data_IF_675017511475
#
_entry.id   IF_675017511475
#
_cell.length_a   1.000
_cell.length_b   1.000
_cell.length_c   1.000
_cell.angle_alpha   90.00
_cell.angle_beta   90.00
_cell.angle_gamma   90.00
#
_symmetry.space_group_name_H-M   'P 1'
#
loop_
_entity.id
_entity.type
_entity.pdbx_description
1 polymer ?
#
# COMPACT_ATOMS: atom_id res chain seq x y z
N UNK A 1 -24.04 -12.11 1.02
CA UNK A 1 -23.80 -10.98 1.85
C UNK A 1 -25.31 -10.24 1.94
N UNK A 2 -25.79 -9.67 3.54
CA UNK A 2 -27.19 -8.89 3.60
C UNK A 2 -26.48 -7.67 2.57
N UNK A 3 -27.39 -6.87 2.23
CA UNK A 3 -27.62 -5.74 1.00
C UNK A 3 -27.09 -4.75 2.01
N UNK A 4 -27.19 -4.38 3.19
CA UNK A 4 -26.75 -3.45 3.50
C UNK A 4 -24.93 -3.15 3.85
N UNK A 5 -24.55 -4.92 4.36
CA UNK A 5 -23.12 -4.57 4.13
C UNK A 5 -22.54 -4.80 2.56
N UNK A 6 -23.52 -5.31 1.65
CA UNK A 6 -22.43 -4.63 0.48
C UNK A 6 -22.82 -3.03 -0.14
N UNK A 7 -23.49 -2.28 0.68
CA UNK A 7 -23.37 -1.03 0.35
C UNK A 7 -22.36 -0.37 0.90
N UNK A 8 -22.18 -1.03 2.03
CA UNK A 8 -20.99 -0.44 2.85
C UNK A 8 -19.80 -0.80 2.60
N UNK A 9 -19.65 -2.16 2.22
CA UNK A 9 -18.45 -2.47 1.19
C UNK A 9 -17.90 -1.42 -0.16
N UNK A 10 -19.35 -1.46 -0.72
CA UNK A 10 -19.02 -0.77 -2.15
C UNK A 10 -18.53 0.74 -1.59
N UNK A 11 -18.76 1.28 -1.07
CA UNK A 11 -18.54 2.57 -0.30
C UNK A 11 -16.88 2.60 0.11
N UNK A 12 -16.65 2.05 0.78
CA UNK A 12 -15.70 1.61 1.21
C UNK A 12 -14.53 1.25 -0.05
N UNK A 13 -15.05 0.12 -0.61
CA UNK A 13 -13.93 -0.42 -1.93
C UNK A 13 -13.47 1.13 -2.95
N UNK A 14 -13.92 2.11 -2.94
CA UNK A 14 -14.42 3.45 -3.82
C UNK A 14 -12.43 3.47 -3.67
N UNK A 15 -12.32 3.90 -2.35
CA UNK A 15 -11.36 4.47 -1.77
C UNK A 15 -10.14 3.25 -1.82
N UNK A 16 -10.28 1.78 -1.55
CA UNK A 16 -9.26 0.73 -1.10
C UNK A 16 -8.87 0.09 -2.41
N UNK A 17 -9.48 0.04 -3.43
CA UNK A 17 -9.12 0.09 -4.52
C UNK A 17 -8.08 0.49 -5.14
N UNK A 18 -7.85 1.88 -4.88
CA UNK A 18 -7.16 2.89 -5.51
C UNK A 18 -5.75 2.75 -4.84
N UNK A 19 -5.30 2.15 -3.68
CA UNK A 19 -4.16 1.39 -3.48
C UNK A 19 -3.71 0.27 -2.43
N UNK A 20 -4.90 -0.48 -2.93
CA UNK A 20 -4.51 -1.62 -2.91
C UNK A 20 -3.09 -3.00 -3.64
N UNK A 21 -2.92 -1.93 -4.52
CA UNK A 21 -1.72 -1.96 -5.57
C UNK A 21 -0.35 -2.15 -4.49
N UNK A 22 -0.60 -0.84 -4.31
CA UNK A 22 0.26 -0.32 -3.30
C UNK A 22 1.28 -1.35 -1.87
N UNK A 23 -0.67 -1.76 -1.41
CA UNK A 23 -0.02 -2.78 -0.14
C UNK A 23 0.34 -4.41 -0.79
N UNK A 24 -0.05 -4.60 -1.64
CA UNK A 24 0.55 -6.00 -2.23
C UNK A 24 1.78 -5.70 -2.89
N UNK A 25 2.18 -4.52 -3.54
CA UNK A 25 3.82 -4.35 -3.85
C UNK A 25 4.86 -4.59 -2.37
N UNK A 26 4.68 -3.47 -1.29
CA UNK A 26 5.23 -3.07 -0.10
C UNK A 26 5.05 -4.71 0.77
N UNK A 27 3.89 -5.58 0.50
CA UNK A 27 4.07 -7.02 1.15
C UNK A 27 4.70 -7.92 0.48
N UNK A 28 4.79 -8.06 -0.79
CA UNK A 28 5.62 -8.58 -2.06
C UNK A 28 7.07 -8.54 -1.59
N UNK A 29 7.87 -7.03 -1.86
CA UNK A 29 8.94 -6.73 -1.53
C UNK A 29 9.27 -6.65 -0.45
N UNK A 30 8.75 -6.44 0.53
CA UNK A 30 9.22 -5.57 2.10
C UNK A 30 9.17 -7.13 2.97
N UNK A 31 8.13 -8.08 2.47
CA UNK A 31 7.72 -9.02 3.72
C UNK A 31 6.67 -8.70 4.70
N UNK A 32 5.93 -6.99 4.19
CA UNK A 32 5.85 -6.26 5.37
C UNK A 32 4.72 -7.12 6.35
N UNK A 33 5.38 -7.34 7.61
CA UNK A 33 4.61 -7.78 8.22
C UNK A 33 4.73 -7.06 9.84
N UNK A 34 3.75 -6.47 10.45
CA UNK A 34 3.72 -5.57 11.52
C UNK A 34 3.33 -6.48 12.88
N UNK A 35 4.44 -7.12 13.37
CA UNK A 35 3.62 -7.63 14.90
C UNK A 35 5.16 -6.76 15.96
N UNK A 36 5.36 -5.99 15.97
CA UNK A 36 6.13 -5.17 16.95
C UNK A 36 5.36 -4.82 18.56
N UNK A 37 6.31 -4.81 19.33
CA UNK A 37 5.94 -4.31 20.45
C UNK A 37 6.21 -2.87 20.53
N UNK A 38 4.83 -1.45 20.45
CA UNK A 38 4.84 -0.76 20.71
C UNK A 38 5.01 0.21 19.27
N UNK A 39 3.66 1.04 19.17
CA UNK A 39 3.47 2.00 17.95
C UNK A 39 4.55 2.49 17.44
N UNK A 40 5.52 3.04 18.06
CA UNK A 40 6.49 3.56 17.69
C UNK A 40 7.34 3.02 16.74
N UNK A 41 7.78 1.50 16.86
CA UNK A 41 8.45 0.63 16.05
C UNK A 41 7.20 0.48 14.76
N UNK A 42 5.86 0.05 15.33
CA UNK A 42 5.21 -0.36 14.24
C UNK A 42 5.35 0.77 13.26
N UNK A 43 5.17 2.16 13.56
CA UNK A 43 5.40 3.43 12.38
C UNK A 43 6.38 3.17 11.83
N UNK A 44 7.47 2.98 12.42
CA UNK A 44 8.98 3.25 11.82
C UNK A 44 9.09 1.83 10.50
N UNK A 45 7.99 0.72 11.12
CA UNK A 45 8.28 -0.12 10.16
C UNK A 45 7.32 0.10 8.67
N UNK A 46 6.38 0.82 9.15
CA UNK A 46 5.49 1.09 8.39
C UNK A 46 5.83 2.34 7.26
N UNK A 47 6.81 3.00 7.69
CA UNK A 47 7.28 4.42 7.48
C UNK A 47 8.30 3.87 6.18
N UNK A 48 9.11 2.92 6.48
CA UNK A 48 10.20 2.23 5.92
C UNK A 48 9.76 1.63 4.36
N UNK A 49 8.55 0.87 4.77
CA UNK A 49 8.03 0.46 3.94
C UNK A 49 7.38 1.26 2.48
N UNK A 50 6.54 2.35 3.06
CA UNK A 50 6.49 3.62 2.44
C UNK A 50 7.19 3.83 1.14
N UNK A 51 8.82 4.55 2.29
CA UNK A 51 9.71 5.39 1.43
C UNK A 51 10.42 4.20 0.31
N UNK A 52 10.24 2.83 0.20
CA UNK A 52 10.88 1.98 -0.47
C UNK A 52 10.04 1.71 -1.46
N UNK A 53 8.48 1.77 -1.44
CA UNK A 53 7.83 2.13 -2.72
C UNK A 53 7.31 2.91 -3.32
N UNK A 54 7.71 3.79 -2.79
CA UNK A 54 7.91 5.25 -3.39
C UNK A 54 9.18 5.54 -4.22
N UNK A 55 10.02 5.37 -3.57
CA UNK A 55 11.66 5.16 -4.52
C UNK A 55 11.32 4.65 -5.84
N UNK A 56 11.44 2.85 -5.23
CA UNK A 56 11.07 2.21 -6.60
C UNK A 56 9.94 2.84 -7.53
N UNK A 57 8.53 3.22 -6.98
CA UNK A 57 7.49 4.16 -7.97
C UNK A 57 8.16 4.94 -8.94
N UNK A 58 9.33 5.65 -8.46
CA UNK A 58 9.90 6.99 -8.86
C UNK A 58 10.67 6.55 -9.55
N UNK A 59 11.48 5.43 -9.79
CA UNK A 59 12.20 5.31 -10.74
C UNK A 59 11.54 4.48 -11.81
N UNK A 60 10.70 3.69 -11.15
CA UNK A 60 9.62 3.50 -12.61
C UNK A 60 9.20 4.16 -13.72
N UNK A 61 8.32 5.24 -12.93
CA UNK A 61 7.79 6.80 -13.65
C UNK A 61 8.95 7.37 -14.50
N UNK A 62 10.10 7.58 -13.71
CA UNK A 62 11.43 8.19 -15.17
C UNK A 62 11.85 7.29 -15.84
N UNK A 63 11.84 5.78 -15.75
CA UNK A 63 11.76 5.12 -17.03
C UNK A 63 11.31 5.23 -17.86
N UNK A 64 9.72 4.80 -17.64
CA UNK A 64 8.58 5.38 -18.80
C UNK A 64 8.66 6.70 -19.22
N UNK A 65 8.80 7.61 -18.23
CA UNK A 65 8.75 8.72 -19.00
C UNK A 65 10.31 9.21 -19.98
N UNK A 66 11.52 8.45 -19.68
CA UNK A 66 12.21 8.31 -20.37
C UNK A 66 12.08 7.69 -21.73
N UNK A 67 11.37 6.57 -22.02
CA UNK A 67 10.88 5.93 -23.27
C UNK A 67 9.81 6.27 -24.00
N UNK A 68 8.97 7.78 -23.78
CA UNK A 68 8.45 8.18 -24.00
C UNK A 68 8.78 9.47 -25.41
#
# INVERSE_FOLDING_TARGET
MPRHIQKSNAGKSVIRSRVEHVFADQKSQTGLFVRTVGISRATMRIGLANIVYNMRRFIFLERLNASA
#
